data_IF_065431957064
#
_entry.id   IF_065431957064
#
_cell.length_a   1.000
_cell.length_b   1.000
_cell.length_c   1.000
_cell.angle_alpha   90.00
_cell.angle_beta   90.00
_cell.angle_gamma   90.00
#
_symmetry.space_group_name_H-M   'P 1'
#
loop_
_entity.id
_entity.type
_entity.pdbx_description
1 polymer ?
#
# COMPACT_ATOMS: atom_id res chain seq x y z
N UNK A 1 -14.36 -12.11 -5.45
CA UNK A 1 -12.99 -12.20 -5.88
C UNK A 1 -12.59 -11.00 -4.49
N UNK A 2 -13.07 -9.95 -4.15
CA UNK A 2 -12.43 -9.02 -3.41
C UNK A 2 -12.22 -9.37 -2.01
N UNK A 3 -13.58 -10.22 -1.88
CA UNK A 3 -13.58 -10.83 -0.03
C UNK A 3 -12.39 -11.93 -0.23
N UNK A 4 -12.01 -12.29 -1.17
CA UNK A 4 -10.81 -13.36 -1.11
C UNK A 4 -9.44 -12.61 -0.81
N UNK A 5 -9.23 -11.70 -0.85
CA UNK A 5 -7.74 -10.43 -1.14
C UNK A 5 -7.80 -10.01 0.55
N UNK A 6 -9.19 -9.85 0.74
CA UNK A 6 -9.25 -8.94 1.72
C UNK A 6 -8.88 -10.37 3.03
N UNK A 7 -9.58 -10.99 2.94
CA UNK A 7 -8.74 -12.76 3.88
C UNK A 7 -7.96 -12.82 4.27
N UNK A 8 -7.58 -12.78 2.68
CA UNK A 8 -5.84 -13.51 2.31
C UNK A 8 -4.52 -12.57 3.57
N UNK A 9 -5.14 -10.87 3.48
CA UNK A 9 -4.61 -10.14 3.81
C UNK A 9 -4.79 -10.29 5.05
N UNK A 10 -5.39 -10.37 5.74
CA UNK A 10 -5.88 -10.52 7.50
C UNK A 10 -5.09 -11.67 7.85
N UNK A 11 -5.40 -12.41 6.75
CA UNK A 11 -4.09 -13.85 7.81
C UNK A 11 -3.21 -13.04 7.58
N UNK A 12 -2.19 -12.69 6.52
CA UNK A 12 -1.19 -12.11 6.57
C UNK A 12 -0.55 -11.13 7.62
N UNK A 13 -1.54 -10.39 7.67
CA UNK A 13 -1.43 -9.33 9.29
C UNK A 13 -1.28 -10.15 10.28
N UNK A 14 -2.15 -10.93 10.43
CA UNK A 14 -2.55 -11.98 11.53
C UNK A 14 -1.14 -13.14 11.73
N UNK A 15 -0.45 -13.58 11.37
CA UNK A 15 0.83 -14.17 11.48
C UNK A 15 1.77 -13.42 11.60
N UNK A 16 2.14 -12.21 10.56
CA UNK A 16 2.92 -10.82 11.17
C UNK A 16 3.18 -10.19 12.66
N UNK A 17 1.60 -10.60 13.10
CA UNK A 17 1.39 -9.78 14.35
C UNK A 17 2.09 -11.09 15.92
N UNK A 18 1.74 -11.81 15.38
CA UNK A 18 2.01 -13.16 16.36
C UNK A 18 3.64 -13.45 16.22
N UNK A 19 4.15 -13.64 14.65
CA UNK A 19 5.59 -13.80 14.76
C UNK A 19 6.55 -12.19 15.09
N UNK A 20 5.75 -11.38 15.94
CA UNK A 20 6.62 -9.95 15.82
C UNK A 20 7.55 -9.58 14.68
N UNK A 21 7.07 -10.13 13.24
CA UNK A 21 7.76 -9.69 11.87
C UNK A 21 6.70 -8.26 11.42
N UNK A 22 7.37 -7.43 10.67
CA UNK A 22 6.83 -6.47 9.91
C UNK A 22 6.60 -7.41 8.62
N UNK A 23 7.47 -7.92 7.74
CA UNK A 23 7.52 -7.95 6.36
C UNK A 23 7.72 -10.18 6.05
N UNK A 24 6.57 -11.03 5.57
CA UNK A 24 6.61 -12.00 5.25
C UNK A 24 8.14 -12.90 4.62
N UNK A 25 8.92 -11.77 4.19
CA UNK A 25 10.29 -12.31 4.13
C UNK A 25 11.04 -12.53 5.46
N UNK A 26 10.29 -12.28 6.07
CA UNK A 26 11.15 -12.12 7.65
C UNK A 26 10.77 -13.67 8.53
N UNK A 27 9.81 -14.04 8.11
CA UNK A 27 8.90 -15.34 8.98
C UNK A 27 10.30 -16.35 8.61
N UNK A 28 9.75 -17.48 9.45
CA UNK A 28 10.74 -18.32 9.50
C UNK A 28 9.91 -19.45 8.37
N UNK A 29 10.86 -20.46 8.91
CA UNK A 29 10.18 -21.27 7.61
C UNK A 29 8.88 -22.38 8.00
N UNK A 30 8.55 -22.73 8.95
CA UNK A 30 7.27 -22.95 9.83
C UNK A 30 6.83 -21.77 9.53
N UNK A 31 6.48 -21.04 9.93
CA UNK A 31 5.34 -19.67 9.41
C UNK A 31 5.33 -19.70 8.04
N UNK A 32 5.85 -19.13 7.50
CA UNK A 32 5.75 -19.22 5.80
C UNK A 32 4.81 -20.24 5.41
N UNK A 33 5.64 -21.80 5.94
CA UNK A 33 4.28 -22.61 5.28
C UNK A 33 3.29 -22.49 5.63
N UNK A 34 2.61 -22.23 7.46
CA UNK A 34 1.21 -21.72 7.93
C UNK A 34 0.54 -20.84 6.72
N UNK A 35 1.57 -19.58 6.64
CA UNK A 35 1.23 -18.49 6.06
C UNK A 35 -0.04 -19.10 4.33
N UNK A 36 1.23 -20.02 4.26
CA UNK A 36 0.68 -20.26 2.37
C UNK A 36 -0.15 -21.54 2.67
N UNK A 37 -0.29 -22.18 3.87
CA UNK A 37 -1.13 -22.93 3.77
C UNK A 37 -2.64 -22.43 4.12
N UNK A 38 -2.63 -21.41 4.58
CA UNK A 38 -4.06 -20.55 5.47
C UNK A 38 -4.55 -20.04 4.00
N UNK A 39 -3.78 -19.17 3.28
CA UNK A 39 -4.32 -18.46 2.18
C UNK A 39 -4.27 -19.66 0.87
N UNK A 40 -3.82 -20.75 1.21
CA UNK A 40 -4.29 -21.92 -0.20
C UNK A 40 -5.60 -22.54 0.13
N UNK A 41 -6.50 -22.57 1.58
CA UNK A 41 -7.62 -23.04 2.15
C UNK A 41 -8.22 -22.01 2.19
N UNK A 42 -8.16 -20.45 1.93
CA UNK A 42 -8.82 -19.69 1.71
C UNK A 42 -9.50 -19.54 0.07
N UNK A 43 -8.03 -19.72 -0.66
CA UNK A 43 -8.83 -19.85 -1.70
C UNK A 43 -8.82 -21.01 -2.23
N UNK A 44 -8.64 -21.81 -1.82
CA UNK A 44 -9.71 -23.39 -2.06
C UNK A 44 -10.86 -23.44 -1.87
N UNK A 45 -11.61 -22.85 -0.77
CA UNK A 45 -13.01 -22.48 -0.26
C UNK A 45 -13.99 -21.47 -1.12
N UNK A 46 -13.24 -20.35 -1.13
CA UNK A 46 -13.67 -19.35 -2.05
C UNK A 46 -13.80 -19.57 -3.66
N UNK A 47 -12.91 -20.17 -4.20
CA UNK A 47 -12.88 -20.47 -5.42
C UNK A 47 -13.82 -21.99 -5.61
N UNK A 48 -14.18 -22.80 -4.47
CA UNK A 48 -14.19 -24.38 -4.49
C UNK A 48 -13.13 -25.21 -5.66
N UNK A 49 -12.02 -25.07 -5.22
CA UNK A 49 -10.90 -25.74 -5.98
C UNK A 49 -10.14 -26.92 -4.63
N UNK A 50 -9.89 -27.86 -5.30
CA UNK A 50 -8.96 -28.42 -4.31
C UNK A 50 -7.33 -27.55 -5.23
N UNK A 51 -6.43 -27.24 -3.73
CA UNK A 51 -5.17 -27.13 -3.91
C UNK A 51 -4.27 -28.57 -3.39
N UNK A 52 -3.53 -29.16 -4.28
CA UNK A 52 -2.80 -30.52 -3.87
C UNK A 52 -1.58 -29.71 -2.64
N UNK A 53 -1.21 -30.41 -1.66
CA UNK A 53 -0.44 -30.00 -0.30
C UNK A 53 1.26 -29.66 -1.14
N UNK A 54 1.20 -30.27 -2.16
CA UNK A 54 2.78 -30.62 -2.78
C UNK A 54 2.83 -29.65 -3.72
N UNK A 55 2.19 -28.76 -4.10
CA UNK A 55 2.04 -27.27 -5.09
C UNK A 55 1.87 -26.24 -3.65
N UNK A 56 1.30 -26.26 -2.24
CA UNK A 56 1.68 -25.38 -1.80
C UNK A 56 3.10 -25.55 -1.24
N UNK A 57 3.59 -26.79 -0.93
CA UNK A 57 4.85 -26.61 -0.82
C UNK A 57 5.61 -26.42 -1.58
N UNK A 58 5.66 -27.25 -2.92
CA UNK A 58 6.42 -26.42 -4.48
C UNK A 58 6.53 -24.90 -4.80
N UNK A 59 5.53 -24.57 -4.43
CA UNK A 59 5.31 -22.77 -5.13
C UNK A 59 5.73 -21.52 -3.46
N UNK A 60 5.85 -22.42 -3.09
CA UNK A 60 5.56 -21.31 -1.13
C UNK A 60 6.79 -20.31 -1.38
N UNK A 61 7.64 -20.58 -2.04
CA UNK A 61 8.65 -19.74 -1.97
C UNK A 61 8.01 -18.52 -2.92
N UNK A 62 7.82 -18.70 -3.98
CA UNK A 62 7.68 -17.59 -4.78
C UNK A 62 6.13 -16.99 -3.91
N UNK A 63 5.11 -17.80 -3.63
CA UNK A 63 4.24 -16.98 -2.74
C UNK A 63 4.56 -15.91 -1.23
N UNK A 64 5.76 -16.10 -0.92
CA UNK A 64 6.29 -15.36 0.49
C UNK A 64 6.81 -14.01 -0.62
N UNK A 65 7.20 -13.93 -1.55
CA UNK A 65 7.70 -13.23 -2.25
C UNK A 65 6.50 -12.29 -2.41
N UNK A 66 5.66 -12.94 -3.33
CA UNK A 66 4.50 -12.15 -3.84
C UNK A 66 3.63 -11.43 -2.27
N UNK A 67 3.55 -12.05 -1.17
CA UNK A 67 3.45 -11.40 0.00
C UNK A 67 4.02 -10.36 0.27
N UNK A 68 5.49 -10.02 0.49
CA UNK A 68 6.08 -9.11 0.50
C UNK A 68 6.20 -8.00 -0.90
N UNK A 69 6.20 -8.44 -1.57
CA UNK A 69 5.29 -7.19 -2.76
C UNK A 69 4.27 -6.25 -2.34
N UNK A 70 3.54 -7.27 -1.99
CA UNK A 70 2.32 -6.47 -1.46
C UNK A 70 1.87 -5.69 -0.10
N UNK A 71 2.91 -6.11 0.83
CA UNK A 71 3.40 -5.62 2.02
C UNK A 71 3.81 -3.92 1.41
N UNK A 72 4.82 -3.80 0.64
CA UNK A 72 5.12 -2.91 0.01
C UNK A 72 4.10 -2.08 -0.78
N UNK A 73 2.57 -2.65 -0.68
CA UNK A 73 1.71 -1.47 -0.96
C UNK A 73 1.39 -0.49 -0.08
N UNK A 74 1.46 1.33 -0.17
CA UNK A 74 1.87 2.57 0.39
C UNK A 74 0.12 2.51 1.35
N UNK A 75 -0.80 1.69 1.65
CA UNK A 75 -2.05 2.22 1.53
C UNK A 75 -2.20 3.16 3.51
N UNK A 76 -1.17 2.69 4.10
CA UNK A 76 -1.32 3.15 5.51
C UNK A 76 -0.85 3.57 6.48
N UNK A 77 0.41 3.07 6.31
CA UNK A 77 1.61 3.42 7.09
C UNK A 77 2.86 4.72 6.56
N UNK A 78 2.39 4.60 5.42
CA UNK A 78 2.93 5.78 5.09
C UNK A 78 2.13 6.97 4.78
N UNK A 79 0.63 7.09 4.51
CA UNK A 79 0.28 8.28 4.58
C UNK A 79 0.30 8.91 6.33
N UNK A 80 0.19 7.96 6.61
CA UNK A 80 0.25 8.68 8.18
C UNK A 80 2.01 9.36 8.46
N UNK A 81 3.34 8.19 7.76
CA UNK A 81 4.67 9.05 7.57
C UNK A 81 4.52 10.56 6.94
N UNK A 82 4.13 10.23 5.74
CA UNK A 82 3.80 11.60 4.74
C UNK A 82 3.19 12.31 5.69
N UNK A 83 2.13 12.44 6.17
CA UNK A 83 1.63 13.03 7.33
C UNK A 83 2.37 14.18 8.21
N UNK A 84 3.37 12.71 8.65
CA UNK A 84 4.25 13.34 9.91
C UNK A 84 5.20 14.00 9.46
N UNK A 85 5.83 13.90 8.13
CA UNK A 85 6.60 14.54 7.18
C UNK A 85 6.26 16.10 6.86
N UNK A 86 4.85 15.92 6.23
CA UNK A 86 4.27 17.30 6.00
C UNK A 86 3.79 18.44 6.68
N UNK A 87 3.73 17.77 7.85
CA UNK A 87 3.09 19.00 9.11
C UNK A 87 4.09 19.09 10.12
N UNK A 88 3.74 20.55 10.27
CA UNK A 88 4.68 21.31 11.69
C UNK A 88 3.52 21.59 12.65
N UNK A 89 4.10 21.36 13.80
CA UNK A 89 3.46 21.85 14.79
C UNK A 89 3.63 23.11 15.03
N UNK A 90 2.56 24.48 15.14
CA UNK A 90 2.68 25.43 15.22
C UNK A 90 2.41 25.89 17.05
N UNK A 91 3.63 26.24 17.70
CA UNK A 91 3.12 26.71 18.89
C UNK A 91 2.52 28.41 18.58
N UNK A 92 1.52 28.28 19.25
CA UNK A 92 0.59 29.76 19.71
C UNK A 92 -0.20 30.61 18.15
N UNK A 93 0.09 29.73 17.67
CA UNK A 93 -0.90 30.11 16.09
C UNK A 93 -2.86 29.42 16.85
N UNK A 94 -3.61 30.04 15.81
CA UNK A 94 -5.04 29.35 15.62
C UNK A 94 -5.23 28.20 15.28
N UNK A 95 -4.11 27.77 14.36
CA UNK A 95 -4.30 26.21 13.93
C UNK A 95 -2.86 25.46 14.31
N UNK A 96 -3.68 24.36 14.81
CA UNK A 96 -2.47 23.44 15.37
C UNK A 96 -1.59 23.02 14.48
N UNK A 97 -1.16 22.88 13.48
CA UNK A 97 -0.49 22.06 12.20
C UNK A 97 -0.28 23.71 10.90
N UNK A 98 0.45 23.18 10.62
CA UNK A 98 1.26 23.90 9.17
C UNK A 98 1.75 22.77 8.35
N UNK A 99 1.23 23.25 7.01
CA UNK A 99 1.98 22.09 5.69
C UNK A 99 3.18 23.30 5.66
N UNK A 100 4.77 22.00 5.58
CA UNK A 100 5.69 22.28 5.48
C UNK A 100 6.29 23.13 3.86
N UNK A 101 6.66 23.70 3.95
CA UNK A 101 6.90 24.80 2.91
C UNK A 101 7.96 23.22 1.79
N UNK A 102 8.12 23.66 0.74
CA UNK A 102 8.99 22.85 -0.59
C UNK A 102 10.52 22.62 -0.66
N UNK A 103 10.89 24.34 -0.10
CA UNK A 103 12.77 24.38 0.67
C UNK A 103 12.69 22.82 1.52
N UNK A 104 11.74 23.41 2.44
CA UNK A 104 12.37 22.49 4.09
C UNK A 104 12.00 21.17 3.54
N UNK A 105 11.13 20.34 2.66
CA UNK A 105 10.90 19.45 2.26
C UNK A 105 11.93 18.99 1.28
N UNK A 106 12.83 19.82 0.28
CA UNK A 106 14.00 19.72 -0.44
C UNK A 106 15.10 19.17 0.12
N UNK A 107 15.11 20.32 1.36
CA UNK A 107 16.49 20.05 2.20
C UNK A 107 16.58 18.95 2.66
N UNK A 108 15.08 18.63 3.64
CA UNK A 108 15.28 17.02 4.38
C UNK A 108 15.45 15.92 3.57
N UNK A 109 14.93 15.98 2.30
CA UNK A 109 15.10 14.98 1.10
C UNK A 109 16.40 14.92 0.50
N UNK A 110 17.39 15.60 0.52
CA UNK A 110 18.51 15.65 0.23
C UNK A 110 19.76 15.44 1.61
N UNK A 111 19.29 15.63 2.43
CA UNK A 111 19.97 15.21 3.93
C UNK A 111 19.78 13.83 3.76
N UNK A 112 18.54 13.50 3.80
CA UNK A 112 18.18 11.94 3.91
C UNK A 112 18.94 11.18 3.10
N UNK A 113 19.89 11.58 1.64
CA UNK A 113 20.46 10.75 1.26
C UNK A 113 22.25 10.71 1.56
N UNK A 114 22.34 11.82 1.90
CA UNK A 114 23.88 12.09 2.89
C UNK A 114 23.77 11.50 4.27
N UNK A 115 22.80 11.72 4.88
CA UNK A 115 22.92 10.69 6.63
C UNK A 115 22.17 9.44 6.66
N UNK A 116 22.98 8.59 7.41
CA UNK A 116 22.26 7.66 7.43
C UNK A 116 21.39 7.34 8.91
N UNK A 117 21.22 8.57 9.33
CA UNK A 117 19.87 8.56 10.86
C UNK A 117 18.62 7.69 10.56
N UNK A 118 18.10 6.77 11.58
CA UNK A 118 17.42 5.60 10.88
C UNK A 118 15.84 6.56 10.59
N UNK A 119 15.91 7.61 11.21
CA UNK A 119 14.37 8.91 10.82
C UNK A 119 14.83 9.06 9.29
N UNK A 120 15.55 9.11 8.89
CA UNK A 120 15.44 9.10 6.95
C UNK A 120 15.15 8.18 6.32
N UNK A 121 15.32 6.71 6.93
CA UNK A 121 15.33 5.44 5.83
C UNK A 121 13.70 5.52 5.09
N UNK A 122 12.39 5.99 5.97
CA UNK A 122 11.67 6.19 5.16
C UNK A 122 11.42 6.51 4.24
N UNK A 123 12.17 8.12 3.90
CA UNK A 123 12.06 9.08 2.93
C UNK A 123 12.93 8.40 1.44
N UNK A 124 14.05 7.72 1.66
CA UNK A 124 14.73 6.56 1.09
C UNK A 124 14.23 5.46 0.75
N UNK A 125 13.21 5.28 1.22
CA UNK A 125 12.29 3.80 0.84
C UNK A 125 10.95 4.55 -0.01
N UNK A 126 10.32 5.55 0.54
CA UNK A 126 9.65 6.60 -0.56
C UNK A 126 9.88 6.88 -1.89
N UNK A 127 11.86 7.14 -2.09
CA UNK A 127 12.16 7.84 -3.24
C UNK A 127 11.98 6.23 -4.19
N UNK A 128 12.75 4.92 -3.29
CA UNK A 128 12.85 3.79 -4.55
C UNK A 128 10.89 3.21 -4.81
N UNK A 129 9.90 4.11 -4.30
CA UNK A 129 8.85 3.33 -4.50
C UNK A 129 8.74 4.49 -6.42
N UNK A 130 9.14 5.51 -6.75
CA UNK A 130 9.31 6.35 -7.57
C UNK A 130 10.68 6.06 -8.91
N UNK A 131 11.87 6.03 -7.85
CA UNK A 131 12.78 6.06 -8.48
C UNK A 131 12.76 4.58 -9.80
N UNK A 132 13.12 5.01 -10.87
CA UNK A 132 13.89 3.52 -11.68
C UNK A 132 12.24 3.06 -11.92
N UNK A 133 11.24 3.64 -11.62
CA UNK A 133 9.71 3.21 -12.51
C UNK A 133 9.97 3.43 -14.33
N UNK A 134 10.15 2.01 -14.66
CA UNK A 134 10.00 2.25 -16.07
C UNK A 134 8.26 2.04 -16.65
N UNK A 135 7.44 3.25 -16.96
CA UNK A 135 6.22 2.64 -16.92
C UNK A 135 5.85 1.68 -18.16
N UNK A 136 6.42 1.98 -19.36
CA UNK A 136 6.40 1.23 -20.63
C UNK A 136 7.18 -0.51 -19.90
N UNK A 137 7.54 -1.14 -19.30
CA UNK A 137 7.94 -2.38 -19.73
C UNK A 137 7.07 -3.36 -18.65
N UNK A 138 6.52 -3.75 -19.29
CA UNK A 138 5.40 -5.50 -18.77
C UNK A 138 6.25 -5.87 -17.32
N UNK A 139 6.65 -5.85 -16.24
CA UNK A 139 7.64 -6.15 -15.33
C UNK A 139 6.17 -7.00 -13.86
N UNK A 140 6.52 -7.83 -13.93
CA UNK A 140 5.28 -8.66 -13.25
C UNK A 140 5.85 -8.38 -11.67
N UNK A 141 7.14 -8.42 -11.44
CA UNK A 141 7.31 -8.42 -9.99
C UNK A 141 7.60 -6.85 -9.80
N UNK A 142 7.01 -6.00 -10.80
CA UNK A 142 7.19 -4.40 -9.93
C UNK A 142 6.14 -4.10 -9.98
N UNK A 143 5.19 -3.92 -8.81
CA UNK A 143 3.80 -3.90 -8.09
C UNK A 143 3.68 -2.23 -8.05
N UNK A 144 4.59 -1.71 -8.25
CA UNK A 144 4.62 0.30 -7.65
C UNK A 144 3.37 0.49 -9.42
N UNK A 145 3.57 -0.29 -10.43
CA UNK A 145 2.46 -0.02 -11.49
C UNK A 145 1.23 -0.24 -11.58
N UNK A 146 1.06 -1.01 -11.38
CA UNK A 146 0.13 -1.92 -10.90
C UNK A 146 -0.60 -0.59 -9.37
N UNK A 147 -0.36 -0.44 -8.95
CA UNK A 147 -0.87 0.10 -7.67
C UNK A 147 -0.96 2.14 -8.19
N UNK A 148 0.13 2.66 -9.37
CA UNK A 148 -0.61 3.45 -9.57
C UNK A 148 -1.72 3.58 -10.64
N UNK A 149 -1.62 2.51 -11.67
CA UNK A 149 -2.51 2.23 -12.43
C UNK A 149 -3.87 2.48 -11.40
N UNK A 150 -4.22 1.29 -10.37
CA UNK A 150 -5.25 1.11 -9.48
C UNK A 150 -5.67 3.05 -8.57
N UNK A 151 -4.39 3.42 -8.35
CA UNK A 151 -4.74 5.27 -7.98
C UNK A 151 -5.55 5.88 -9.23
N UNK A 152 -4.91 5.48 -9.91
CA UNK A 152 -5.46 6.32 -11.24
C UNK A 152 -7.33 6.15 -11.30
N UNK A 153 -7.11 4.60 -11.43
CA UNK A 153 -8.48 4.29 -11.85
C UNK A 153 -9.28 4.65 -10.78
N UNK A 154 -9.06 5.00 -8.78
CA UNK A 154 -9.76 5.70 -7.99
C UNK A 154 -9.87 6.46 -8.50
N UNK A 155 -9.03 8.18 -8.73
CA UNK A 155 -9.52 8.94 -9.17
C UNK A 155 -9.93 9.21 -9.99
N UNK A 156 -10.01 8.41 -11.33
CA UNK A 156 -10.91 8.76 -12.11
C UNK A 156 -12.52 8.24 -11.82
N UNK A 157 -12.43 7.26 -10.83
CA UNK A 157 -13.97 7.13 -10.85
C UNK A 157 -14.82 7.86 -9.92
N UNK A 158 -13.42 8.42 -8.74
CA UNK A 158 -14.06 9.69 -7.97
C UNK A 158 -14.64 11.14 -8.63
N UNK A 159 -13.79 11.37 -9.38
CA UNK A 159 -14.30 12.15 -10.23
C UNK A 159 -15.53 12.29 -11.11
N UNK A 160 -15.70 10.57 -12.00
CA UNK A 160 -17.05 10.61 -12.29
C UNK A 160 -18.19 10.68 -11.43
N UNK A 161 -18.00 10.19 -10.13
CA UNK A 161 -19.00 10.43 -8.98
C UNK A 161 -19.27 11.68 -8.57
N UNK A 162 -18.14 12.44 -8.81
CA UNK A 162 -18.15 14.08 -8.44
C UNK A 162 -19.13 15.04 -9.71
N UNK A 163 -18.42 14.63 -10.49
CA UNK A 163 -19.30 15.23 -11.84
C UNK A 163 -21.21 14.40 -11.90
N UNK A 164 -21.20 13.50 -11.94
CA UNK A 164 -22.32 12.96 -11.66
C UNK A 164 -23.44 13.85 -10.15
N UNK A 165 -22.51 14.55 -8.93
CA UNK A 165 -23.18 14.77 -7.90
C UNK A 165 -23.53 16.18 -8.74
N UNK A 166 -22.39 16.63 -8.70
CA UNK A 166 -22.47 18.23 -9.70
C UNK A 166 -23.77 18.34 -10.21
N UNK A 167 -23.82 17.97 -11.40
CA UNK A 167 -24.76 17.71 -12.28
C UNK A 167 -26.35 17.56 -11.49
N UNK A 168 -26.35 16.39 -10.43
CA UNK A 168 -27.45 16.36 -9.90
C UNK A 168 -27.59 17.62 -9.00
N UNK A 169 -27.11 17.80 -8.15
CA UNK A 169 -27.71 19.61 -7.93
C UNK A 169 -27.58 21.07 -8.53
N UNK A 170 -26.86 20.91 -9.83
CA UNK A 170 -27.24 21.72 -10.92
C UNK A 170 -28.84 21.78 -11.30
N UNK A 171 -29.15 20.54 -11.30
CA UNK A 171 -30.83 20.05 -11.92
C UNK A 171 -31.72 20.24 -11.16
N UNK A 172 -30.86 20.09 -9.86
CA UNK A 172 -32.28 20.38 -8.89
C UNK A 172 -32.53 21.97 -8.24
N UNK A 173 -31.11 22.82 -8.73
CA UNK A 173 -31.10 24.71 -8.46
C UNK A 173 -31.56 24.91 -9.74
N UNK A 174 -31.82 24.58 -10.84
CA UNK A 174 -32.93 24.62 -12.35
C UNK A 174 -34.03 24.62 -11.92
N UNK A 175 -34.54 23.76 -10.75
CA UNK A 175 -35.87 23.67 -10.87
C UNK A 175 -36.95 24.22 -9.80
N UNK A 176 -35.76 25.12 -9.29
CA UNK A 176 -36.45 25.66 -8.04
C UNK A 176 -36.56 27.27 -8.07
N UNK A 177 -36.19 27.89 -9.60
CA UNK A 177 -36.25 29.42 -10.56
C UNK A 177 -37.78 28.79 -10.91
#
# INVERSE_FOLDING_TARGET
>A
MRDLAVAIDNTLRSVLTQEHKTHALELDEAAKGQLCSDAAKIISEGLNVNIPVELIIGERSRAIVFFGIKEAYVYRDWQQAIGDLLLVDLVGAPRRFDVRGYDRFETLFLDSHESEETSFRWIRRLDAVFAGLEPDKDDVFDARRDQLKRVLEASLRLQEVLEKKINQYSKLTARVI
#
